data_IF_003748201773
#
_entry.id   IF_003748201773
#
_cell.length_a   1.000
_cell.length_b   1.000
_cell.length_c   1.000
_cell.angle_alpha   90.00
_cell.angle_beta   90.00
_cell.angle_gamma   90.00
#
_symmetry.space_group_name_H-M   'P 1'
#
loop_
_entity.id
_entity.type
_entity.pdbx_description
1 polymer ?
#
# COMPACT_ATOMS: atom_id res chain seq x y z
N UNK A 1 -12.65 -1.39 5.44
CA UNK A 1 -12.78 -1.42 3.99
C UNK A 1 -13.96 -0.21 3.14
N UNK A 2 -14.04 0.49 2.42
CA UNK A 2 -14.84 1.01 1.87
C UNK A 2 -16.01 -0.49 0.75
N UNK A 3 -17.01 -0.19 0.13
CA UNK A 3 -17.61 -0.89 -0.53
C UNK A 3 -16.97 -1.12 -1.68
N UNK A 4 -16.48 -2.25 -2.52
CA UNK A 4 -15.94 -2.01 -3.73
C UNK A 4 -16.45 -3.44 -4.74
N UNK A 5 -16.34 -2.93 -6.07
CA UNK A 5 -15.83 -4.49 -6.78
C UNK A 5 -14.90 -4.01 -8.13
N UNK A 6 -14.53 -5.05 -8.47
CA UNK A 6 -13.34 -5.15 -9.72
C UNK A 6 -14.92 -5.36 -11.12
N UNK A 7 -14.30 -4.78 -11.79
CA UNK A 7 -14.72 -4.47 -13.53
C UNK A 7 -14.16 -4.52 -14.49
N UNK A 8 -14.39 -5.87 -15.33
CA UNK A 8 -13.55 -6.31 -16.56
C UNK A 8 -14.11 -5.40 -17.41
N UNK A 9 -13.61 -5.67 -19.13
CA UNK A 9 -13.80 -5.20 -20.00
C UNK A 9 -15.57 -5.89 -20.18
N UNK A 10 -16.55 -4.98 -20.47
CA UNK A 10 -17.96 -5.73 -20.84
C UNK A 10 -18.72 -5.80 -19.44
N UNK A 11 -18.15 -6.23 -18.06
CA UNK A 11 -18.63 -6.34 -16.82
C UNK A 11 -19.50 -5.64 -16.58
N UNK A 12 -20.46 -5.81 -15.34
CA UNK A 12 -21.36 -5.23 -14.69
C UNK A 12 -20.72 -4.12 -13.22
N UNK A 13 -21.14 -2.95 -13.36
CA UNK A 13 -20.58 -1.85 -12.61
C UNK A 13 -21.34 -2.24 -11.32
N UNK A 14 -20.27 -1.85 -10.34
CA UNK A 14 -20.65 -2.78 -8.68
C UNK A 14 -21.34 -1.42 -8.40
N UNK A 15 -22.78 -1.89 -7.39
CA UNK A 15 -23.24 -1.27 -6.53
C UNK A 15 -22.51 -0.70 -5.39
N UNK A 16 -21.68 0.10 -5.35
CA UNK A 16 -20.79 0.74 -4.27
C UNK A 16 -21.17 1.54 -3.76
N UNK A 17 -22.09 2.40 -4.42
CA UNK A 17 -22.61 4.28 -4.10
C UNK A 17 -22.02 4.99 -4.13
N UNK A 18 -22.96 6.12 -4.23
CA UNK A 18 -21.92 7.59 -4.48
C UNK A 18 -21.39 8.71 -3.32
N UNK A 19 -20.79 9.24 -3.52
CA UNK A 19 -19.41 9.11 -4.79
C UNK A 19 -18.46 8.03 -5.22
N UNK A 20 -18.21 7.67 -6.14
CA UNK A 20 -17.23 6.47 -6.00
C UNK A 20 -16.29 6.72 -6.87
N UNK A 21 -15.01 6.32 -6.59
CA UNK A 21 -13.91 6.12 -7.15
C UNK A 21 -13.39 5.44 -8.09
N UNK A 22 -13.02 5.06 -9.43
CA UNK A 22 -12.42 4.25 -10.04
C UNK A 22 -11.07 4.48 -10.44
N UNK A 23 -10.37 3.47 -10.41
CA UNK A 23 -9.08 2.99 -10.07
C UNK A 23 -8.58 1.86 -10.69
N UNK A 24 -7.01 1.60 -11.93
CA UNK A 24 -6.65 0.20 -12.12
C UNK A 24 -6.35 -0.37 -11.04
N UNK A 25 -7.00 -1.43 -10.94
CA UNK A 25 -6.69 -2.35 -9.89
C UNK A 25 -5.03 -2.78 -9.65
N UNK A 26 -4.37 -3.00 -10.19
CA UNK A 26 -3.20 -3.48 -10.07
C UNK A 26 -1.67 -2.03 -10.43
N UNK A 27 -2.26 -0.82 -10.56
CA UNK A 27 -1.33 0.22 -10.11
C UNK A 27 -1.00 0.67 -8.69
N UNK A 28 0.11 1.43 -8.55
CA UNK A 28 0.70 2.08 -7.97
C UNK A 28 0.84 3.48 -8.19
N UNK A 29 1.65 4.39 -7.30
CA UNK A 29 2.36 5.80 -7.73
C UNK A 29 0.76 6.79 -8.42
N UNK A 30 -0.53 6.32 -8.14
CA UNK A 30 -1.84 7.09 -8.36
C UNK A 30 -1.66 7.54 -9.88
N UNK A 31 -1.13 6.36 -10.30
CA UNK A 31 -1.27 5.67 -11.88
C UNK A 31 -2.50 5.50 -11.95
N UNK A 32 -3.12 6.48 -13.26
CA UNK A 32 -4.89 6.50 -13.76
C UNK A 32 -5.57 6.90 -12.51
N UNK A 33 -4.54 7.46 -11.34
CA UNK A 33 -5.84 8.04 -10.28
C UNK A 33 -5.73 9.84 -10.66
N UNK A 34 -6.96 10.56 -11.31
CA UNK A 34 -7.21 11.62 -11.83
C UNK A 34 -8.52 12.35 -10.57
N UNK A 35 -8.22 13.63 -10.67
CA UNK A 35 -9.91 14.04 -10.33
C UNK A 35 -11.40 13.83 -11.05
N UNK A 36 -11.33 13.46 -12.29
CA UNK A 36 -12.23 12.68 -13.21
C UNK A 36 -12.54 11.28 -12.61
N UNK A 37 -11.62 10.52 -11.41
CA UNK A 37 -11.87 9.26 -11.54
C UNK A 37 -12.77 9.14 -10.15
N UNK A 38 -13.19 10.18 -9.34
CA UNK A 38 -14.32 10.23 -8.43
C UNK A 38 -15.59 10.79 -9.24
N UNK A 39 -16.50 9.98 -9.19
CA UNK A 39 -17.93 9.88 -9.46
C UNK A 39 -18.59 10.55 -8.74
N UNK A 40 -19.84 11.26 -9.28
CA UNK A 40 -21.61 11.22 -8.75
C UNK A 40 -22.58 10.20 -8.70
N UNK A 41 -22.25 9.75 -10.02
CA UNK A 41 -23.99 8.67 -10.38
C UNK A 41 -23.26 7.36 -11.50
N UNK A 42 -24.05 6.98 -11.56
CA UNK A 42 -23.59 5.82 -12.65
C UNK A 42 -23.19 5.83 -13.70
N UNK A 43 -23.99 7.00 -14.71
CA UNK A 43 -23.27 7.51 -16.08
C UNK A 43 -22.12 7.67 -16.05
N UNK A 44 -21.47 8.82 -15.08
CA UNK A 44 -20.02 9.19 -15.33
C UNK A 44 -19.71 8.15 -14.73
N UNK A 45 -19.66 7.05 -13.50
CA UNK A 45 -19.11 6.00 -13.80
C UNK A 45 -18.62 4.86 -14.64
N UNK A 46 -19.91 4.45 -15.63
CA UNK A 46 -19.81 3.81 -16.58
C UNK A 46 -18.91 4.78 -17.74
N UNK A 47 -19.03 5.51 -17.85
CA UNK A 47 -18.36 6.21 -19.12
C UNK A 47 -16.72 6.22 -18.87
N UNK A 48 -16.44 6.47 -17.49
CA UNK A 48 -15.05 6.49 -16.79
C UNK A 48 -14.27 5.60 -16.83
N UNK A 49 -14.78 4.47 -16.56
CA UNK A 49 -14.59 2.50 -16.53
C UNK A 49 -14.63 2.09 -17.56
N UNK A 50 -15.76 2.83 -18.78
CA UNK A 50 -14.97 2.49 -20.42
C UNK A 50 -13.73 2.74 -21.04
N UNK A 51 -13.60 4.70 -20.40
CA UNK A 51 -12.42 5.10 -21.01
C UNK A 51 -11.01 4.27 -20.46
N UNK A 52 -11.21 4.11 -19.27
CA UNK A 52 -10.09 3.46 -18.14
C UNK A 52 -9.66 1.88 -18.91
N UNK A 53 -11.00 1.12 -19.95
CA UNK A 53 -10.63 0.08 -20.15
C UNK A 53 -9.79 0.25 -21.97
N UNK A 54 -9.21 0.93 -22.64
CA UNK A 54 -8.43 1.67 -22.86
C UNK A 54 -6.87 1.25 -22.64
N UNK A 55 -6.73 1.41 -21.79
CA UNK A 55 -5.36 0.97 -20.58
C UNK A 55 -4.77 -0.04 -20.18
N UNK A 56 -6.35 -0.19 -18.63
CA UNK A 56 -6.45 -1.33 -18.16
C UNK A 56 -7.49 -2.21 -18.06
N UNK A 57 -6.83 -3.92 -17.81
CA UNK A 57 -7.75 -4.60 -18.28
C UNK A 57 -8.66 -4.84 -16.63
N UNK A 58 -8.36 -4.09 -15.48
CA UNK A 58 -9.11 -4.31 -13.88
C UNK A 58 -9.47 -2.80 -14.01
N UNK A 59 -10.45 -2.74 -13.46
CA UNK A 59 -10.41 -1.63 -12.59
C UNK A 59 -11.48 -1.52 -11.34
N UNK A 60 -10.42 -0.83 -10.22
CA UNK A 60 -11.33 -1.53 -9.17
C UNK A 60 -12.30 -0.25 -9.01
N UNK A 61 -13.56 -0.55 -8.49
CA UNK A 61 -14.69 0.69 -8.25
C UNK A 61 -14.63 0.40 -6.66
N UNK A 62 -14.69 1.85 -6.10
CA UNK A 62 -14.84 1.82 -4.39
C UNK A 62 -15.62 3.01 -4.46
N UNK A 63 -16.47 2.85 -3.05
CA UNK A 63 -17.17 4.37 -2.57
C UNK A 63 -16.38 4.67 -2.13
N UNK A 64 -16.54 6.13 -2.50
CA UNK A 64 -15.35 7.07 -1.81
C UNK A 64 -15.37 7.39 -0.48
N UNK A 65 -14.75 7.67 0.47
CA UNK A 65 -14.71 8.45 1.35
C UNK A 65 -14.39 9.74 1.52
N UNK A 66 -15.40 10.81 1.52
CA UNK A 66 -14.64 11.87 2.05
C UNK A 66 -14.06 11.94 3.23
N UNK A 67 -13.31 13.12 3.91
CA UNK A 67 -12.75 13.05 4.88
C UNK A 67 -10.96 13.90 4.76
N UNK A 68 -10.17 13.29 5.66
CA UNK A 68 -8.71 13.09 6.02
C UNK A 68 -8.03 11.62 5.44
N UNK A 69 -7.48 12.22 4.72
CA UNK A 69 -6.59 10.62 4.08
C UNK A 69 -5.17 10.71 5.32
N UNK A 70 -4.78 9.77 5.75
CA UNK A 70 -3.60 9.75 6.62
C UNK A 70 -3.23 8.08 6.30
N UNK A 71 -1.64 8.12 6.75
CA UNK A 71 -0.84 6.75 6.35
C UNK A 71 -0.25 6.90 7.65
N UNK A 72 -0.17 5.07 7.80
CA UNK A 72 0.52 4.62 8.98
C UNK A 72 2.09 3.71 7.94
N UNK A 73 3.37 4.12 8.40
CA UNK A 73 4.63 3.58 8.15
C UNK A 73 4.66 2.26 9.08
N UNK A 74 5.38 1.17 8.26
CA UNK A 74 5.43 -0.19 9.48
C UNK A 74 6.75 -0.44 9.22
N UNK A 75 7.39 -0.57 10.23
CA UNK A 75 9.05 -1.28 10.54
C UNK A 75 9.30 -2.66 11.08
N UNK A 76 9.27 -3.65 10.37
CA UNK A 76 9.18 -5.09 11.05
C UNK A 76 7.84 -5.14 11.69
N UNK A 77 7.29 -5.40 13.15
CA UNK A 77 6.08 -5.20 13.58
C UNK A 77 6.13 -3.78 14.63
N UNK A 78 6.42 -2.82 14.36
CA UNK A 78 6.53 -1.44 14.88
C UNK A 78 5.43 -0.27 13.68
N UNK A 79 4.42 0.34 14.08
CA UNK A 79 4.20 1.58 13.44
C UNK A 79 4.70 2.58 14.01
N UNK A 80 5.26 3.46 12.56
CA UNK A 80 5.72 4.65 13.06
C UNK A 80 4.93 5.04 13.24
N UNK A 81 4.66 6.77 13.29
CA UNK A 81 3.54 8.24 13.94
C UNK A 81 2.88 8.14 12.70
N UNK A 82 1.85 8.44 12.83
CA UNK A 82 0.83 8.53 11.56
C UNK A 82 1.22 10.08 10.92
N UNK A 83 1.09 9.75 9.21
CA UNK A 83 1.27 11.19 8.52
C UNK A 83 -0.15 11.36 8.07
N UNK A 84 -0.03 12.88 7.58
CA UNK A 84 -1.43 13.09 6.97
C UNK A 84 -1.02 13.57 5.63
N UNK A 85 -1.73 13.37 4.37
CA UNK A 85 -1.91 14.66 3.33
C UNK A 85 -3.16 15.34 3.70
N UNK A 86 -2.37 16.76 4.26
CA UNK A 86 -3.33 17.94 4.57
C UNK A 86 -4.00 18.43 2.88
N UNK A 87 -5.40 18.33 2.89
CA UNK A 87 -5.66 19.19 1.64
C UNK A 87 -6.75 20.62 1.88
N UNK A 88 -5.80 21.06 3.07
CA UNK A 88 -6.10 22.02 3.25
C UNK A 88 -6.15 23.48 2.26
N UNK A 89 -5.44 23.71 1.53
CA UNK A 89 -4.81 24.54 0.23
C UNK A 89 -5.28 23.67 -1.22
N UNK A 90 -6.33 22.58 -1.42
CA UNK A 90 -7.08 22.09 -2.52
C UNK A 90 -7.88 22.89 -2.79
N UNK A 91 -7.95 23.63 -4.39
CA UNK A 91 -9.05 24.25 -4.55
C UNK A 91 -10.39 24.07 -4.44
N UNK A 92 -10.74 24.75 -4.17
CA UNK A 92 -12.41 24.66 -4.03
C UNK A 92 -13.50 23.57 -5.34
N UNK A 93 -13.81 22.84 -5.06
CA UNK A 93 -14.33 21.97 -6.19
C UNK A 93 -13.70 20.63 -6.73
N UNK A 94 -12.07 20.66 -6.29
CA UNK A 94 -11.29 19.33 -6.72
C UNK A 94 -11.88 18.46 -5.30
N UNK A 95 -11.67 17.52 -5.79
CA UNK A 95 -11.83 16.21 -4.93
C UNK A 95 -10.02 16.10 -4.10
N UNK A 96 -9.98 16.25 -2.65
CA UNK A 96 -9.27 15.66 -2.06
C UNK A 96 -8.64 14.12 -2.20
N UNK A 97 -8.19 14.07 -3.62
CA UNK A 97 -7.22 12.86 -3.36
C UNK A 97 -5.87 13.00 -3.58
N UNK A 98 -4.84 12.10 -3.44
CA UNK A 98 -3.59 12.14 -3.95
C UNK A 98 -3.67 11.23 -5.25
N UNK A 99 -3.69 12.80 -6.76
CA UNK A 99 -4.02 12.14 -7.75
C UNK A 99 -2.19 11.66 -8.49
N UNK A 100 -2.27 11.79 -9.70
CA UNK A 100 -0.82 11.69 -10.28
C UNK A 100 -1.00 13.44 -10.26
N UNK A 101 -1.34 14.17 -10.72
CA UNK A 101 -0.72 15.33 -10.78
C UNK A 101 -0.42 15.51 -9.53
N UNK A 102 -0.87 15.34 -8.65
CA UNK A 102 -0.46 15.98 -7.03
C UNK A 102 1.00 15.18 -6.57
N UNK A 103 1.18 13.94 -7.21
CA UNK A 103 2.59 13.17 -6.89
C UNK A 103 3.81 13.76 -8.43
N UNK A 104 3.22 13.88 -9.32
CA UNK A 104 4.36 13.46 -10.34
C UNK A 104 4.53 14.99 -11.31
N UNK A 105 3.44 16.35 -10.91
CA UNK A 105 3.84 17.35 -11.53
C UNK A 105 3.91 18.56 -10.68
N UNK A 106 5.31 18.81 -9.84
CA UNK A 106 5.89 19.62 -9.19
C UNK A 106 5.10 20.65 -9.41
N UNK A 107 4.41 21.96 -8.84
CA UNK A 107 3.78 22.80 -8.95
C UNK A 107 2.29 23.43 -9.05
N UNK A 108 1.83 21.72 -9.88
CA UNK A 108 -0.03 21.98 -10.33
C UNK A 108 -0.50 22.36 -8.94
N UNK A 109 -1.41 22.60 -9.13
CA UNK A 109 -2.61 23.21 -7.59
C UNK A 109 -2.83 21.79 -7.01
N UNK A 110 -2.90 20.41 -8.00
CA UNK A 110 -3.29 19.39 -6.55
C UNK A 110 -1.83 19.34 -6.13
N UNK A 111 -0.52 19.12 -6.43
CA UNK A 111 0.84 19.61 -5.25
C UNK A 111 0.79 20.38 -4.50
N UNK A 112 0.42 21.45 -4.61
CA UNK A 112 0.35 22.74 -3.90
C UNK A 112 -0.48 22.52 -2.48
N UNK A 113 -1.91 21.76 -3.32
CA UNK A 113 -3.00 21.82 -2.67
C UNK A 113 -2.88 20.21 -1.86
N UNK A 114 -1.94 19.26 -2.21
CA UNK A 114 -1.53 18.53 -1.29
C UNK A 114 -0.32 18.10 -0.31
N UNK A 115 -0.29 18.94 1.33
CA UNK A 115 0.82 19.08 1.77
C UNK A 115 1.08 17.62 2.80
N UNK A 116 2.30 16.97 2.78
CA UNK A 116 2.62 16.20 3.80
C UNK A 116 2.61 16.53 5.01
N UNK A 117 1.75 16.06 5.91
CA UNK A 117 2.09 16.48 7.70
C UNK A 117 2.55 15.47 8.69
N UNK A 118 3.61 15.24 9.05
CA UNK A 118 3.75 14.18 10.06
C UNK A 118 4.54 14.78 11.28
N UNK A 119 3.83 14.47 12.54
CA UNK A 119 2.97 13.56 12.89
C UNK A 119 1.67 14.72 12.67
N UNK A 120 0.98 13.58 11.66
CA UNK A 120 -0.84 14.11 11.77
C UNK A 120 -1.21 14.47 13.44
N UNK A 121 -2.33 15.54 13.06
CA UNK A 121 -3.03 16.34 13.99
C UNK A 121 -4.60 15.27 14.11
N UNK A 122 -3.88 14.46 15.39
CA UNK A 122 -5.20 13.34 15.43
C UNK A 122 -5.45 13.44 17.40
N UNK A 123 -6.50 13.07 17.66
CA UNK A 123 -6.52 12.47 19.13
C UNK A 123 -5.67 11.00 18.95
N UNK A 124 -5.34 11.13 20.97
CA UNK A 124 -4.54 10.16 20.69
C UNK A 124 -5.21 8.83 20.71
N UNK A 125 -6.17 8.67 20.62
CA UNK A 125 -7.55 7.42 20.55
C UNK A 125 -7.58 7.09 19.23
N UNK A 126 -8.03 7.75 18.02
CA UNK A 126 -7.52 7.58 16.99
C UNK A 126 -6.30 7.01 16.31
N UNK A 127 -5.48 8.02 16.63
CA UNK A 127 -3.58 7.57 16.26
C UNK A 127 -3.40 6.23 16.78
N UNK A 128 -3.97 5.85 17.77
CA UNK A 128 -3.78 4.36 18.74
C UNK A 128 -4.49 3.24 17.67
N UNK A 129 -5.66 3.69 17.44
CA UNK A 129 -6.63 2.72 16.22
C UNK A 129 -6.45 2.77 15.10
N UNK A 130 -5.72 3.72 14.58
CA UNK A 130 -4.98 3.70 12.98
C UNK A 130 -3.65 2.54 13.37
N UNK A 131 -3.04 2.88 14.09
CA UNK A 131 -1.61 1.90 14.34
C UNK A 131 -2.14 0.43 14.28
N UNK A 132 -2.86 0.17 15.49
CA UNK A 132 -3.65 -1.07 15.24
C UNK A 132 -4.21 -1.90 14.43
N UNK A 133 -5.12 -0.56 13.65
CA UNK A 133 -5.78 -1.55 12.66
C UNK A 133 -4.44 -1.58 11.06
N UNK A 134 -3.47 -0.83 11.02
CA UNK A 134 -2.38 -0.75 10.63
C UNK A 134 -1.82 -2.40 10.80
N UNK A 135 -0.90 -2.44 11.64
CA UNK A 135 -0.16 -3.73 12.10
C UNK A 135 -1.48 -5.05 11.56
N UNK A 136 -2.77 -4.58 11.67
CA UNK A 136 -4.15 -5.94 11.60
C UNK A 136 -3.61 -6.29 10.42
N UNK A 137 -3.80 -5.22 9.05
CA UNK A 137 -3.61 -5.44 7.82
C UNK A 137 -2.37 -5.81 7.48
N UNK A 138 -1.20 -5.16 8.06
CA UNK A 138 0.03 -5.83 7.02
C UNK A 138 0.37 -7.35 7.86
N UNK A 139 0.15 -7.53 8.89
CA UNK A 139 -0.04 -9.17 9.15
C UNK A 139 -1.00 -9.47 8.15
N UNK A 140 -2.25 -9.42 7.80
CA UNK A 140 -3.35 -10.10 7.22
C UNK A 140 -2.99 -10.28 5.55
N UNK A 141 -2.04 -9.87 5.16
CA UNK A 141 -1.64 -9.38 3.44
C UNK A 141 -0.07 -9.98 3.49
N UNK A 142 0.42 -11.21 4.59
CA UNK A 142 1.66 -11.56 5.01
C UNK A 142 2.98 -10.64 4.48
N UNK A 143 2.80 -9.08 5.55
CA UNK A 143 3.20 -8.14 5.31
C UNK A 143 4.59 -8.27 6.00
N UNK A 144 6.54 -8.32 5.66
CA UNK A 144 6.78 -8.30 6.51
C UNK A 144 8.44 -7.23 6.39
N UNK A 145 9.17 -6.90 6.83
CA UNK A 145 10.24 -5.82 6.52
C UNK A 145 9.59 -4.60 7.03
N UNK A 146 9.45 -3.93 5.99
CA UNK A 146 8.57 -2.14 6.12
C UNK A 146 7.52 -2.35 5.13
N UNK A 147 6.46 -1.13 5.32
CA UNK A 147 5.61 -0.79 4.71
C UNK A 147 4.56 0.08 4.97
N UNK A 148 3.56 0.69 4.25
CA UNK A 148 2.69 1.56 4.60
C UNK A 148 1.65 1.44 4.28
N UNK A 149 0.57 1.64 5.20
CA UNK A 149 -1.11 1.60 5.24
C UNK A 149 -1.69 3.01 4.94
N UNK A 150 -2.57 2.60 3.90
CA UNK A 150 -3.30 4.06 3.64
C UNK A 150 -4.94 4.28 4.48
N UNK A 151 -5.35 4.99 4.86
CA UNK A 151 -6.40 5.48 5.55
C UNK A 151 -7.31 6.30 4.70
N UNK A 152 -8.41 6.50 5.12
CA UNK A 152 -9.32 7.90 4.91
C UNK A 152 -10.01 7.94 6.25
N UNK A 153 -10.29 8.55 7.11
CA UNK A 153 -11.04 9.07 8.25
C UNK A 153 -12.28 10.05 7.24
N UNK A 154 -13.18 9.47 7.92
CA UNK A 154 -14.71 10.14 8.15
C UNK A 154 -15.06 11.54 8.76
N UNK A 155 -15.61 11.93 8.32
CA UNK A 155 -16.12 12.86 9.56
C UNK A 155 -17.04 12.79 10.56
N UNK A 156 -17.19 11.21 10.69
CA UNK A 156 -17.15 10.67 12.08
C UNK A 156 -16.21 10.26 12.67
N UNK A 157 -14.89 10.41 12.46
CA UNK A 157 -13.93 10.12 13.09
C UNK A 157 -13.87 8.78 12.91
N UNK A 158 -14.53 8.07 11.91
CA UNK A 158 -14.12 6.33 11.51
C UNK A 158 -13.29 6.24 10.18
N UNK A 159 -12.42 5.82 10.98
CA UNK A 159 -11.22 5.23 10.17
C UNK A 159 -11.84 4.17 8.73
N UNK A 160 -11.45 4.51 7.34
CA UNK A 160 -11.36 3.38 6.29
C UNK A 160 -10.15 3.21 5.49
N UNK A 161 -9.45 1.81 6.27
CA UNK A 161 -8.31 1.20 5.17
C UNK A 161 -8.80 1.19 3.75
N UNK A 162 -7.36 1.92 3.00
CA UNK A 162 -7.76 2.02 1.22
C UNK A 162 -6.93 0.88 1.07
N UNK A 163 -5.96 1.07 1.25
CA UNK A 163 -4.53 0.02 0.69
C UNK A 163 -3.19 -0.29 1.49
N UNK A 164 -2.85 -1.22 1.43
CA UNK A 164 -1.10 -1.85 2.00
C UNK A 164 -0.43 -1.80 0.95
N UNK A 165 0.65 -1.03 1.14
CA UNK A 165 2.06 -0.46 0.26
C UNK A 165 2.79 -1.43 0.63
N UNK A 166 3.51 -2.19 -0.15
CA UNK A 166 4.07 -3.25 0.76
C UNK A 166 6.35 -2.74 0.46
N UNK A 167 5.71 -2.09 -0.88
CA UNK A 167 7.35 -1.38 -1.29
C UNK A 167 6.97 -0.11 -1.27
N UNK A 168 6.48 0.95 -0.37
CA UNK A 168 6.22 2.09 -0.51
C UNK A 168 7.96 2.99 -0.53
N UNK A 169 7.68 4.15 -1.39
CA UNK A 169 8.66 4.74 -1.42
C UNK A 169 9.67 5.32 -0.45
N UNK A 170 10.66 5.10 -0.97
CA UNK A 170 11.87 5.08 0.05
C UNK A 170 13.10 6.14 -0.04
N UNK A 171 13.20 6.99 -1.02
CA UNK A 171 13.25 8.18 -0.99
C UNK A 171 13.82 9.05 0.29
N UNK A 172 14.65 10.32 0.50
CA UNK A 172 14.82 11.04 1.80
C UNK A 172 13.64 11.78 2.34
N UNK A 173 13.09 11.78 1.34
CA UNK A 173 11.67 13.37 1.73
C UNK A 173 10.65 12.61 1.28
N UNK A 174 10.38 11.25 0.93
CA UNK A 174 9.29 10.23 1.09
C UNK A 174 8.62 9.98 2.34
N UNK A 175 7.60 9.68 2.58
CA UNK A 175 6.14 9.96 3.35
C UNK A 175 6.93 8.70 4.54
N UNK A 176 7.60 7.75 4.34
CA UNK A 176 8.30 6.29 5.07
C UNK A 176 9.83 7.12 5.71
N UNK A 177 10.18 8.14 5.26
CA UNK A 177 11.39 8.43 5.83
C UNK A 177 11.38 9.71 6.80
N UNK A 178 10.01 10.46 6.41
CA UNK A 178 9.58 11.22 7.31
C UNK A 178 8.71 10.72 8.40
N UNK A 179 8.39 9.85 8.60
CA UNK A 179 7.98 9.04 9.81
C UNK A 179 8.53 8.60 10.74
N UNK A 180 9.76 7.76 9.95
CA UNK A 180 10.99 7.43 10.68
C UNK A 180 11.96 8.58 11.71
N UNK A 181 11.60 9.71 10.07
CA UNK A 181 12.69 10.71 11.23
C UNK A 181 12.48 11.29 12.33
N UNK A 182 10.27 11.68 12.57
CA UNK A 182 9.38 11.78 13.93
C UNK A 182 9.79 10.44 14.88
N UNK A 183 10.05 9.34 14.32
CA UNK A 183 10.41 8.39 15.25
C UNK A 183 11.76 8.65 16.08
N UNK A 184 12.85 9.50 15.41
CA UNK A 184 14.32 9.71 15.71
C UNK A 184 14.77 8.81 15.05
N UNK A 185 14.57 8.27 13.90
CA UNK A 185 15.27 7.31 12.89
C UNK A 185 15.97 8.43 12.16
N UNK A 186 16.89 8.59 11.27
CA UNK A 186 17.20 9.04 10.42
C UNK A 186 17.71 8.07 8.87
N UNK A 187 18.08 9.18 8.37
CA UNK A 187 17.35 8.08 7.04
C UNK A 187 18.13 6.90 7.07
N UNK A 188 19.78 6.88 7.34
CA UNK A 188 20.84 5.93 7.48
C UNK A 188 20.17 4.94 8.41
N UNK A 189 19.64 5.25 9.65
CA UNK A 189 19.52 4.73 10.21
C UNK A 189 17.90 3.75 9.94
N UNK A 190 17.13 4.34 9.35
CA UNK A 190 15.58 3.35 8.30
C UNK A 190 16.25 2.67 7.19
N UNK A 191 17.58 3.04 6.63
CA UNK A 191 17.65 1.67 6.12
C UNK A 191 18.41 1.01 6.46
N UNK A 192 19.50 1.02 7.30
CA UNK A 192 20.05 -0.04 8.25
C UNK A 192 18.76 -0.56 9.19
N UNK A 193 18.18 -0.38 9.69
CA UNK A 193 16.47 -1.02 10.15
C UNK A 193 15.89 -2.04 9.07
N UNK A 194 16.01 -1.70 8.29
CA UNK A 194 15.22 -2.17 6.83
C UNK A 194 16.16 -3.51 6.49
N UNK A 195 17.61 -3.09 5.95
CA UNK A 195 18.20 -4.33 5.98
C UNK A 195 18.27 -5.45 7.20
N UNK A 196 18.09 -5.13 8.78
CA UNK A 196 18.56 -5.38 9.60
C UNK A 196 16.98 -6.72 9.70
N UNK A 197 16.05 -6.02 9.13
CA UNK A 197 14.67 -6.55 9.01
C UNK A 197 14.88 -8.05 8.02
N UNK A 198 15.86 -7.73 7.15
CA UNK A 198 15.92 -8.67 5.90
C UNK A 198 16.39 -9.98 6.17
N UNK A 199 17.89 -9.51 6.91
CA UNK A 199 18.44 -10.59 7.23
C UNK A 199 17.77 -10.97 8.42
N UNK A 200 17.52 -10.90 9.67
CA UNK A 200 17.21 -11.50 10.69
C UNK A 200 15.93 -12.39 10.45
N UNK A 201 15.21 -12.03 8.93
CA UNK A 201 14.57 -13.18 8.60
C UNK A 201 14.98 -14.16 8.12
N UNK A 202 16.15 -13.85 6.93
CA UNK A 202 17.41 -14.81 5.83
C UNK A 202 17.80 -16.38 7.20
N UNK A 203 18.24 -15.41 8.76
CA UNK A 203 18.51 -16.14 9.59
C UNK A 203 17.43 -17.16 10.13
N UNK A 204 16.26 -17.42 9.89
CA UNK A 204 14.58 -17.46 10.40
C UNK A 204 14.86 -18.56 9.19
N UNK A 205 14.32 -18.47 8.22
CA UNK A 205 14.08 -18.95 6.91
C UNK A 205 14.76 -20.11 6.76
N UNK A 206 14.24 -21.65 6.97
CA UNK A 206 14.79 -22.51 6.46
C UNK A 206 15.88 -22.62 5.31
N UNK A 207 17.16 -23.33 5.65
CA UNK A 207 18.18 -23.03 4.66
C UNK A 207 17.64 -23.58 3.32
N UNK A 208 18.15 -23.60 2.31
CA UNK A 208 17.79 -24.54 0.88
C UNK A 208 17.38 -25.63 1.11
N UNK A 209 18.49 -26.63 1.98
CA UNK A 209 18.33 -27.72 2.43
C UNK A 209 17.35 -28.31 2.95
N UNK A 210 16.66 -27.65 4.26
CA UNK A 210 15.69 -27.54 4.40
C UNK A 210 14.60 -27.48 3.94
N UNK A 211 14.58 -26.50 3.20
CA UNK A 211 13.45 -26.20 2.10
C UNK A 211 13.01 -27.34 1.19
N UNK A 212 14.19 -27.77 0.15
CA UNK A 212 13.69 -28.47 0.02
C UNK A 212 13.98 -30.42 0.39
N UNK A 213 14.24 -30.13 1.47
CA UNK A 213 14.00 -31.69 1.80
C UNK A 213 12.18 -31.76 2.97
N UNK A 214 11.59 -30.43 3.03
CA UNK A 214 9.84 -30.37 3.80
C UNK A 214 9.39 -30.42 1.52
N UNK A 215 9.44 -29.45 1.03
CA UNK A 215 9.46 -29.89 -0.79
C UNK A 215 9.46 -31.19 -1.03
N UNK A 216 9.99 -32.19 -0.78
CA UNK A 216 10.29 -33.86 -1.06
C UNK A 216 9.16 -34.31 -0.04
N UNK A 217 9.86 -33.87 1.29
CA UNK A 217 8.20 -34.40 1.81
C UNK A 217 6.52 -34.10 1.80
N UNK A 218 6.68 -33.01 1.37
CA UNK A 218 5.14 -32.18 1.00
C UNK A 218 4.70 -33.28 -0.39
N UNK A 219 5.70 -33.55 -1.41
CA UNK A 219 5.32 -33.79 -3.06
C UNK A 219 5.22 -35.51 -2.44
N UNK A 220 4.91 -35.92 -1.72
CA UNK A 220 5.37 -37.39 -1.33
C UNK A 220 6.38 -38.15 -1.76
N UNK A 221 7.72 -37.59 -1.93
CA UNK A 221 8.85 -38.59 -2.51
C UNK A 221 9.34 -38.98 -1.00
N UNK A 222 9.98 -40.57 -1.09
CA UNK A 222 10.08 -41.37 -0.05
C UNK A 222 11.24 -39.98 0.40
N UNK A 223 11.55 -39.73 1.91
CA UNK A 223 12.35 -39.42 2.34
C UNK A 223 13.83 -40.44 2.81
N UNK A 224 14.63 -40.82 1.40
CA UNK A 224 15.85 -41.49 1.66
C UNK A 224 17.20 -41.27 1.07
N UNK A 225 16.76 -40.20 0.11
CA UNK A 225 17.98 -39.69 -1.02
C UNK A 225 18.98 -38.98 0.04
N UNK A 226 19.97 -39.77 0.09
CA UNK A 226 21.39 -38.32 0.71
C UNK A 226 21.65 -37.43 0.01
N UNK A 227 21.13 -36.02 0.40
CA UNK A 227 21.52 -34.87 0.26
C UNK A 227 22.68 -34.65 -0.18
N UNK A 228 23.80 -35.11 0.15
CA UNK A 228 24.80 -35.62 -0.85
C UNK A 228 25.21 -35.99 -1.87
N UNK A 229 24.40 -36.44 -2.61
CA UNK A 229 23.87 -37.71 -3.87
C UNK A 229 23.31 -36.49 -4.43
N UNK A 230 23.18 -35.78 -4.38
CA UNK A 230 21.97 -34.78 -5.86
C UNK A 230 23.05 -33.39 -6.08
N UNK A 231 23.90 -33.00 -5.17
CA UNK A 231 24.71 -32.27 -5.64
C UNK A 231 25.73 -32.20 -6.90
N UNK A 232 24.79 -31.96 -7.87
CA UNK A 232 24.39 -31.36 -9.39
C UNK A 232 25.47 -30.27 -9.60
N UNK A 233 26.44 -29.83 -8.60
CA UNK A 233 27.59 -29.06 -9.44
C UNK A 233 28.87 -29.58 -8.88
N UNK A 234 29.03 -30.75 -8.23
CA UNK A 234 29.90 -31.64 -7.89
C UNK A 234 31.11 -32.26 -8.72
N UNK A 235 30.27 -32.46 -10.08
CA UNK A 235 30.99 -32.45 -10.91
C UNK A 235 31.51 -31.67 -11.56
N UNK A 236 32.58 -31.43 -11.37
CA UNK A 236 33.07 -29.73 -11.55
C UNK A 236 34.73 -29.93 -11.46
N UNK A 237 35.38 -30.78 -10.83
CA UNK A 237 36.98 -30.71 -10.00
C UNK A 237 37.28 -32.09 -9.87
N UNK A 238 37.78 -32.67 -11.21
CA UNK A 238 39.05 -33.37 -11.32
C UNK A 238 39.34 -33.43 -12.86
#
# INVERSE_FOLDING_TARGET
VPKFGVVLPGGQLPAVGFPAICKPAAEDASIGVEQRSVVRNVRSLADRVEAMHARWEEILVQRFVDGREVNVGILGETALPVAEIDFGQMPKGMWKIVSYQSKWLTGSEEDLGSVPRCPADLSPELTLELKRIALTAWRAVGGHGYGRVDFRVDASGKPWLLEVNANPDLAPDAGLARMARVAGLDYAGLVHAICEHALGRAHRMPSTAERWTLAQQLSGVATGADPAALDLFAVGQR
#
